data_IF_402884036697
#
_entry.id   IF_402884036697
#
_cell.length_a   1.000
_cell.length_b   1.000
_cell.length_c   1.000
_cell.angle_alpha   90.00
_cell.angle_beta   90.00
_cell.angle_gamma   90.00
#
_symmetry.space_group_name_H-M   'P 1'
#
loop_
_entity.id
_entity.type
_entity.pdbx_description
1 polymer ?
#
# COMPACT_ATOMS: atom_id res chain seq x y z
N UNK A 1 7.02 -1.56 12.53
CA UNK A 1 7.54 -2.10 10.78
C UNK A 1 9.05 -1.83 10.62
N UNK A 2 9.39 -2.50 9.37
CA UNK A 2 10.70 -1.94 8.81
C UNK A 2 10.32 -1.51 7.52
N UNK A 3 10.56 -0.04 6.95
CA UNK A 3 10.42 0.74 5.94
C UNK A 3 12.05 0.36 5.45
N UNK A 4 12.25 -0.52 4.26
CA UNK A 4 13.31 -0.80 3.12
C UNK A 4 13.48 0.29 2.29
N UNK A 5 12.18 -0.68 1.71
CA UNK A 5 12.12 -0.64 0.47
C UNK A 5 10.60 0.55 0.01
N UNK A 6 10.06 0.68 -1.32
CA UNK A 6 8.87 1.73 -1.29
C UNK A 6 7.97 0.88 -0.91
N UNK A 7 7.83 -0.53 -1.55
CA UNK A 7 6.04 -1.50 -1.07
C UNK A 7 5.98 -1.82 0.11
N UNK A 8 7.39 -1.22 0.89
CA UNK A 8 7.28 -1.15 2.12
C UNK A 8 6.46 -0.54 3.30
N UNK A 9 6.32 0.89 2.45
CA UNK A 9 5.48 1.81 3.18
C UNK A 9 4.08 1.92 2.16
N UNK A 10 4.20 1.66 0.87
CA UNK A 10 3.02 1.76 0.22
C UNK A 10 1.77 1.16 0.51
N UNK A 11 2.15 -0.32 0.84
CA UNK A 11 1.02 -1.10 0.77
C UNK A 11 0.35 -0.65 2.49
N UNK A 12 1.05 -0.59 3.57
CA UNK A 12 0.70 -0.51 4.58
C UNK A 12 -0.06 0.84 4.68
N UNK A 13 0.51 1.52 3.90
CA UNK A 13 -0.18 2.93 3.76
C UNK A 13 -1.68 3.36 3.07
N UNK A 14 -1.37 2.45 1.82
CA UNK A 14 -3.24 2.35 1.10
C UNK A 14 -3.96 1.64 1.92
N UNK A 15 -3.39 0.58 2.50
CA UNK A 15 -4.55 -0.03 3.50
C UNK A 15 -5.10 0.99 4.83
N UNK A 16 -4.05 1.76 5.72
CA UNK A 16 -5.03 3.12 6.63
C UNK A 16 -5.47 3.79 5.44
N UNK A 17 -5.45 4.00 4.53
CA UNK A 17 -5.91 5.33 3.97
C UNK A 17 -7.46 4.48 3.72
N UNK A 18 -7.25 3.30 3.20
CA UNK A 18 -8.78 2.46 2.62
C UNK A 18 -9.54 2.44 3.68
N UNK A 19 -8.97 1.70 5.41
CA UNK A 19 -9.46 1.67 6.13
C UNK A 19 -10.23 2.92 7.34
N UNK A 20 -9.14 4.12 6.83
CA UNK A 20 -9.77 5.68 7.01
C UNK A 20 -11.30 5.71 6.66
N UNK A 21 -11.21 5.72 5.36
CA UNK A 21 -12.41 6.50 4.15
C UNK A 21 -13.57 4.94 4.42
N UNK A 22 -13.62 3.88 4.65
CA UNK A 22 -14.47 2.97 4.87
C UNK A 22 -14.71 3.29 6.54
N UNK A 23 -14.29 4.43 6.96
CA UNK A 23 -14.72 4.28 8.81
C UNK A 23 -15.07 5.74 8.71
N UNK A 24 -14.58 7.05 7.92
CA UNK A 24 -14.96 8.25 8.16
C UNK A 24 -15.96 9.00 6.69
N UNK A 25 -15.82 8.21 5.95
CA UNK A 25 -16.35 8.51 4.63
C UNK A 25 -15.87 9.40 3.46
N UNK A 26 -14.64 9.74 3.96
CA UNK A 26 -14.03 10.86 3.06
C UNK A 26 -12.38 10.65 3.05
N UNK A 27 -11.58 11.29 2.32
CA UNK A 27 -10.35 10.91 1.88
C UNK A 27 -9.66 11.67 3.04
N UNK A 28 -8.53 11.11 3.66
CA UNK A 28 -8.15 11.34 4.35
C UNK A 28 -7.23 13.18 4.52
N UNK A 29 -7.57 14.11 5.67
CA UNK A 29 -6.23 15.19 5.14
C UNK A 29 -4.99 15.64 5.28
N UNK A 30 -4.40 16.28 5.51
CA UNK A 30 -3.42 17.07 5.56
C UNK A 30 -2.83 16.70 7.08
N UNK A 31 -3.23 16.36 8.11
CA UNK A 31 -3.52 16.46 9.73
C UNK A 31 -3.63 14.71 9.42
N UNK A 32 -4.65 14.02 9.22
CA UNK A 32 -4.58 12.24 8.99
C UNK A 32 -3.71 11.76 8.64
N UNK A 33 -2.95 12.25 7.40
CA UNK A 33 -2.28 11.62 6.23
C UNK A 33 -0.44 11.54 7.50
N UNK A 34 -0.12 13.29 8.23
CA UNK A 34 0.72 13.21 8.92
C UNK A 34 0.75 12.34 10.32
N UNK A 35 -0.43 11.98 10.61
CA UNK A 35 -0.29 10.82 11.53
C UNK A 35 0.11 9.79 11.50
N UNK A 36 -0.67 9.28 9.86
CA UNK A 36 -0.53 7.66 9.44
C UNK A 36 1.22 7.53 9.27
N UNK A 37 1.62 8.74 8.80
CA UNK A 37 2.95 8.34 8.06
C UNK A 37 4.20 8.77 9.66
N UNK A 38 3.74 9.27 10.73
CA UNK A 38 4.25 9.47 11.81
C UNK A 38 4.27 7.74 12.63
N UNK A 39 2.89 7.62 12.37
CA UNK A 39 2.44 6.17 13.22
C UNK A 39 3.47 5.44 12.19
N UNK A 40 4.03 5.18 11.18
CA UNK A 40 4.66 4.21 10.43
C UNK A 40 6.11 4.62 10.59
N UNK A 41 6.77 5.75 11.63
CA UNK A 41 8.15 6.10 11.64
C UNK A 41 9.06 6.92 10.41
N UNK A 42 8.02 7.47 10.27
CA UNK A 42 8.51 8.69 8.77
C UNK A 42 8.26 10.07 10.43
N UNK A 43 9.42 10.33 9.68
CA UNK A 43 9.85 11.94 10.67
C UNK A 43 9.49 12.78 9.31
N UNK A 44 8.91 13.71 9.62
CA UNK A 44 8.23 15.09 9.44
C UNK A 44 9.56 16.32 8.62
N UNK A 45 10.02 15.60 8.04
CA UNK A 45 11.14 16.81 7.27
C UNK A 45 11.27 18.22 6.63
N UNK A 46 10.28 18.26 6.30
CA UNK A 46 9.38 19.72 5.41
C UNK A 46 8.21 19.83 5.09
N UNK A 47 7.43 20.78 5.07
CA UNK A 47 6.00 21.57 5.55
C UNK A 47 6.15 22.92 4.48
N UNK A 48 6.34 22.94 2.72
CA UNK A 48 6.17 23.79 2.03
C UNK A 48 5.16 24.07 0.77
N UNK A 49 4.69 24.97 0.44
CA UNK A 49 3.56 25.67 -0.79
C UNK A 49 2.95 24.07 -1.01
N UNK A 50 2.29 23.80 0.27
CA UNK A 50 1.60 22.29 0.04
C UNK A 50 1.74 21.31 -0.68
N UNK A 51 3.11 20.66 -0.47
CA UNK A 51 3.67 19.60 -0.06
C UNK A 51 4.16 19.19 1.39
N UNK A 52 4.25 17.95 1.75
CA UNK A 52 4.78 17.46 2.65
C UNK A 52 5.81 16.39 2.46
N UNK A 53 6.99 16.45 3.13
CA UNK A 53 8.08 15.69 3.24
C UNK A 53 8.29 14.89 4.03
N UNK A 54 8.34 13.81 4.19
CA UNK A 54 8.73 12.85 5.72
C UNK A 54 9.23 11.71 5.22
N UNK A 55 10.54 11.73 5.87
CA UNK A 55 11.58 10.96 5.45
C UNK A 55 11.75 9.47 6.83
N UNK A 56 12.19 8.48 6.43
CA UNK A 56 12.65 7.37 7.30
C UNK A 56 14.50 6.99 6.84
N UNK A 57 14.92 6.34 7.76
CA UNK A 57 16.30 5.88 7.27
C UNK A 57 16.94 5.77 5.53
N UNK A 58 15.64 5.29 5.23
CA UNK A 58 15.87 4.61 3.73
C UNK A 58 14.76 5.03 2.55
N UNK A 59 13.64 5.48 3.28
CA UNK A 59 12.29 6.06 2.80
C UNK A 59 12.05 7.37 2.40
N UNK A 60 11.91 8.36 1.54
CA UNK A 60 11.16 9.45 1.48
C UNK A 60 9.89 9.30 1.07
N UNK A 61 8.88 9.69 1.65
CA UNK A 61 7.75 10.22 1.48
C UNK A 61 7.22 11.29 1.13
N UNK A 62 6.99 11.80 0.07
CA UNK A 62 6.05 12.91 -0.71
C UNK A 62 4.77 13.27 -0.66
N UNK A 63 4.14 13.70 0.32
CA UNK A 63 2.64 13.95 0.24
C UNK A 63 2.44 14.86 -0.56
N UNK A 64 1.58 15.12 -1.57
CA UNK A 64 1.48 16.17 -2.97
C UNK A 64 -0.37 16.25 -2.80
N UNK A 65 -1.21 17.00 -1.78
CA UNK A 65 -2.44 17.39 -1.97
C UNK A 65 -3.31 17.83 -3.26
N UNK A 66 -3.85 17.01 -3.89
CA UNK A 66 -4.13 17.58 -5.48
C UNK A 66 -5.68 17.81 -5.25
N UNK A 67 -6.23 18.86 -4.98
CA UNK A 67 -7.98 19.10 -4.83
C UNK A 67 -8.19 17.92 -4.26
N UNK A 68 -9.10 16.98 -4.80
CA UNK A 68 -10.34 15.76 -4.41
C UNK A 68 -9.44 15.10 -4.56
N UNK A 69 -7.96 14.67 -4.53
CA UNK A 69 -7.36 13.31 -4.48
C UNK A 69 -5.75 13.94 -3.39
N UNK A 70 -5.51 12.57 -2.98
CA UNK A 70 -4.78 12.51 -2.45
C UNK A 70 -2.91 11.82 -3.25
N UNK A 71 -1.84 12.06 -2.90
CA UNK A 71 -0.83 11.66 -3.90
C UNK A 71 0.27 11.87 -2.69
N UNK A 72 0.89 10.16 -2.64
CA UNK A 72 2.32 10.17 -1.90
C UNK A 72 2.88 9.43 -2.70
N UNK A 73 3.73 9.93 -3.20
CA UNK A 73 5.18 9.47 -3.40
C UNK A 73 6.14 8.70 -2.53
N UNK A 74 6.49 7.61 -2.99
CA UNK A 74 7.62 6.61 -2.05
C UNK A 74 8.95 6.04 -2.86
N UNK A 75 9.89 6.81 -2.38
CA UNK A 75 10.98 6.63 -2.89
C UNK A 75 12.48 6.22 -2.38
N UNK A 76 13.20 5.33 -2.58
CA UNK A 76 14.24 5.13 -2.12
C UNK A 76 15.42 6.46 -1.77
N UNK A 77 15.10 6.46 -0.20
CA UNK A 77 16.89 7.56 0.04
C UNK A 77 18.11 7.52 -0.48
N UNK A 78 18.01 6.10 -0.91
CA UNK A 78 19.21 6.50 -2.37
C UNK A 78 18.89 7.36 -3.40
N UNK A 79 18.22 7.47 -4.09
CA UNK A 79 17.46 8.26 -5.12
C UNK A 79 17.43 7.74 -6.19
N UNK A 80 17.51 6.03 -6.43
CA UNK A 80 16.95 5.21 -6.96
C UNK A 80 15.10 5.35 -7.65
N UNK A 81 14.61 5.36 -8.55
CA UNK A 81 13.29 5.93 -9.33
C UNK A 81 13.16 4.48 -9.58
N UNK A 82 13.50 3.44 -9.99
CA UNK A 82 13.44 2.26 -10.69
C UNK A 82 12.05 1.12 -9.63
N UNK A 83 12.20 1.86 -8.49
CA UNK A 83 11.79 0.72 -7.33
C UNK A 83 10.05 2.29 -6.73
N UNK A 84 10.02 3.21 -7.08
CA UNK A 84 9.42 4.30 -6.85
C UNK A 84 7.86 4.14 -7.13
N UNK A 85 7.21 4.35 -6.04
CA UNK A 85 5.60 3.60 -5.65
C UNK A 85 4.62 5.19 -5.86
N UNK A 86 3.44 5.42 -5.99
CA UNK A 86 2.63 6.64 -5.88
C UNK A 86 1.98 5.84 -5.31
N UNK A 87 1.42 6.21 -4.11
CA UNK A 87 0.07 5.49 -3.48
C UNK A 87 -1.05 6.70 -3.87
N UNK A 88 -2.13 6.61 -4.59
CA UNK A 88 -3.49 7.67 -4.86
C UNK A 88 -4.48 6.94 -4.33
N UNK A 89 -5.41 8.14 -3.80
CA UNK A 89 -6.58 7.82 -2.94
C UNK A 89 -7.77 9.28 -3.85
N UNK A 90 -8.95 9.00 -4.23
CA UNK A 90 -9.35 9.57 -5.17
C UNK A 90 -10.95 9.00 -5.06
N UNK A 91 -12.02 10.27 -4.97
CA UNK A 91 -13.54 10.03 -5.34
C UNK A 91 -13.60 9.89 -6.41
N UNK A 92 -13.62 8.63 -7.39
CA UNK A 92 -14.35 8.76 -8.50
C UNK A 92 -16.06 9.00 -8.75
N UNK A 93 -16.61 10.25 -9.07
CA UNK A 93 -17.81 10.58 -9.31
C UNK A 93 -18.60 9.45 -10.51
N UNK A 94 -17.94 8.88 -11.25
CA UNK A 94 -18.63 8.19 -12.27
C UNK A 94 -19.13 7.23 -11.48
N UNK A 95 -18.65 6.06 -10.90
CA UNK A 95 -18.47 5.14 -10.29
C UNK A 95 -19.44 5.24 -9.06
N UNK A 96 -19.30 6.47 -8.46
CA UNK A 96 -19.28 6.63 -6.89
C UNK A 96 -18.91 6.10 -6.19
N UNK A 97 -17.23 5.88 -5.91
CA UNK A 97 -16.55 4.99 -5.27
C UNK A 97 -15.45 5.43 -4.58
N UNK A 98 -15.11 5.37 -3.76
CA UNK A 98 -13.66 5.51 -3.48
C UNK A 98 -12.48 4.49 -4.04
N UNK A 99 -10.91 5.16 -4.33
CA UNK A 99 -10.52 4.52 -5.16
C UNK A 99 -9.20 5.05 -4.27
N UNK A 100 -8.42 3.56 -3.96
CA UNK A 100 -7.05 3.59 -3.44
C UNK A 100 -6.36 2.72 -3.90
N UNK A 101 -5.27 2.94 -4.69
CA UNK A 101 -4.23 2.64 -5.64
C UNK A 101 -2.98 2.99 -5.74
N UNK A 102 -1.56 1.57 -5.51
CA UNK A 102 -0.61 1.61 -5.91
C UNK A 102 0.08 1.74 -7.55
N UNK A 103 0.79 2.32 -7.88
CA UNK A 103 1.07 2.83 -8.94
C UNK A 103 2.80 2.36 -9.29
N UNK A 104 3.31 2.16 -10.17
CA UNK A 104 4.79 2.67 -10.34
C UNK A 104 4.74 3.82 -10.79
N UNK A 105 5.75 4.90 -10.29
CA UNK A 105 6.10 6.67 -10.45
C UNK A 105 6.71 6.18 -11.49
N UNK A 106 7.00 5.31 -11.95
CA UNK A 106 7.86 5.51 -13.59
C UNK A 106 6.73 4.61 -14.75
N UNK A 107 6.95 5.35 -15.88
CA UNK A 107 6.01 5.03 -16.89
C UNK A 107 6.95 3.67 -18.17
N UNK A 108 8.21 3.88 -17.44
CA UNK A 108 9.32 2.41 -18.11
C UNK A 108 8.37 1.23 -17.68
N UNK A 109 8.22 0.67 -18.46
CA UNK A 109 7.70 -0.87 -18.24
C UNK A 109 8.65 -1.35 -17.61
N UNK A 110 7.73 -1.39 -16.35
CA UNK A 110 8.09 -1.96 -15.18
C UNK A 110 7.96 -3.53 -15.80
N UNK A 111 9.16 -4.35 -15.68
CA UNK A 111 9.30 -5.70 -16.19
C UNK A 111 8.59 -6.85 -15.21
N UNK A 112 8.11 -6.10 -14.04
CA UNK A 112 7.51 -6.90 -13.25
C UNK A 112 6.24 -6.20 -12.70
N UNK A 113 5.19 -6.31 -13.02
CA UNK A 113 3.73 -5.79 -12.92
C UNK A 113 3.37 -6.26 -10.85
N UNK A 114 3.90 -4.89 -10.28
CA UNK A 114 3.10 -4.66 -9.12
C UNK A 114 1.84 -4.60 -9.00
N UNK A 115 1.42 -6.12 -9.23
CA UNK A 115 -0.14 -6.31 -9.62
C UNK A 115 -0.92 -6.41 -7.99
N UNK A 116 -1.02 -5.16 -7.63
CA UNK A 116 -1.59 -4.64 -6.49
C UNK A 116 -2.69 -4.11 -7.07
N UNK A 117 -4.32 -5.07 -6.61
CA UNK A 117 -5.53 -4.65 -6.86
C UNK A 117 -6.22 -3.76 -5.74
N UNK A 118 -6.91 -2.19 -6.61
CA UNK A 118 -7.04 -1.60 -6.02
C UNK A 118 -7.68 -1.99 -4.78
N UNK A 119 -8.00 -0.72 -3.94
CA UNK A 119 -9.09 -0.55 -2.97
C UNK A 119 -10.40 0.40 -3.78
N UNK A 120 -11.36 -1.09 -3.94
CA UNK A 120 -12.24 0.67 -4.26
C UNK A 120 -13.59 0.14 -3.75
N UNK A 121 -13.87 1.23 -2.73
CA UNK A 121 -14.71 1.37 -1.50
C UNK A 121 -16.28 2.29 -1.97
N UNK A 122 -17.65 2.10 -1.92
CA UNK A 122 -18.80 1.97 -2.81
C UNK A 122 -19.15 3.27 -1.73
N UNK A 123 -19.34 4.81 -2.34
CA UNK A 123 -19.34 6.35 -1.82
C UNK A 123 -20.42 6.32 -1.06
N UNK A 124 -21.43 5.28 -0.95
CA UNK A 124 -22.77 5.59 -0.12
C UNK A 124 -22.75 4.62 1.25
N UNK A 125 -22.65 3.09 1.01
CA UNK A 125 -22.31 2.10 1.81
C UNK A 125 -21.15 1.84 2.78
N UNK A 126 -19.87 2.61 2.14
CA UNK A 126 -18.58 2.36 2.58
C UNK A 126 -17.88 0.85 2.75
N UNK A 127 -18.44 0.47 2.17
CA UNK A 127 -17.96 -1.48 2.01
C UNK A 127 -16.68 -1.30 0.60
N UNK A 128 -15.96 -2.22 0.95
CA UNK A 128 -14.93 -2.61 0.21
C UNK A 128 -15.71 -3.74 -1.01
N UNK A 129 -15.71 -3.18 -2.44
CA UNK A 129 -16.13 -3.76 -3.29
C UNK A 129 -15.15 -4.73 -4.57
N UNK A 130 -13.79 -4.30 -3.72
CA UNK A 130 -12.54 -5.53 -4.37
C UNK A 130 -12.11 -6.16 -3.24
N UNK A 131 -11.29 -7.02 -3.73
CA UNK A 131 -10.54 -7.81 -2.68
C UNK A 131 -8.98 -7.60 -2.92
N UNK A 132 -8.37 -6.13 -2.46
CA UNK A 132 -7.17 -6.05 -2.60
C UNK A 132 -6.26 -6.93 -0.91
N UNK A 133 -5.02 -7.83 -1.27
CA UNK A 133 -4.18 -8.38 -0.12
C UNK A 133 -3.31 -6.77 -0.08
N UNK A 134 -3.86 -6.34 0.96
CA UNK A 134 -2.92 -5.55 1.98
C UNK A 134 -3.19 -5.81 3.59
N UNK A 135 -1.47 -5.09 3.89
CA UNK A 135 -1.11 -5.44 5.02
C UNK A 135 -0.03 -4.58 5.53
N UNK A 136 0.40 -5.26 6.68
CA UNK A 136 2.26 -4.37 7.21
C UNK A 136 3.43 -5.51 7.04
N UNK A 137 4.50 -4.82 7.19
CA UNK A 137 5.42 -5.86 6.64
C UNK A 137 6.31 -6.30 8.05
N UNK A 138 6.52 -7.44 8.10
CA UNK A 138 7.48 -7.78 9.55
C UNK A 138 8.62 -8.72 8.87
N UNK A 139 9.72 -8.55 9.65
CA UNK A 139 11.01 -9.47 9.35
C UNK A 139 11.16 -10.59 10.15
N UNK A 140 10.99 -11.42 9.94
CA UNK A 140 12.07 -12.52 10.98
C UNK A 140 12.89 -13.72 10.50
N UNK A 141 13.79 -14.38 11.07
CA UNK A 141 14.53 -15.59 10.73
C UNK A 141 14.20 -16.01 9.15
N UNK A 142 12.92 -16.19 8.76
CA UNK A 142 12.72 -16.87 7.16
C UNK A 142 12.75 -15.80 6.40
N UNK A 143 12.82 -14.49 6.52
CA UNK A 143 12.75 -12.99 5.31
C UNK A 143 11.81 -12.03 5.93
N UNK A 144 11.22 -11.55 4.65
CA UNK A 144 10.35 -10.17 5.28
C UNK A 144 8.98 -10.58 4.75
N UNK A 145 7.81 -10.53 5.26
CA UNK A 145 6.62 -11.44 5.33
C UNK A 145 5.93 -9.92 5.06
N UNK A 146 4.35 -9.91 4.03
CA UNK A 146 3.31 -9.15 4.18
C UNK A 146 2.27 -9.76 5.27
N UNK A 147 2.11 -9.07 6.29
CA UNK A 147 0.95 -10.14 7.32
C UNK A 147 0.10 -9.45 6.77
N UNK A 148 -0.83 -10.61 7.12
CA UNK A 148 -2.32 -9.97 6.56
C UNK A 148 -3.19 -10.77 7.46
N UNK A 149 -4.25 -10.19 7.98
CA UNK A 149 -5.45 -10.29 9.08
C UNK A 149 -6.31 -11.96 8.01
N UNK A 150 -7.12 -12.10 9.26
CA UNK A 150 -7.81 -13.69 8.87
C UNK A 150 -9.31 -12.85 7.69
N UNK A 151 -9.76 -12.19 7.60
CA UNK A 151 -10.76 -11.25 6.73
C UNK A 151 -10.48 -11.12 5.44
N UNK A 152 -8.46 -10.27 5.16
CA UNK A 152 -8.58 -10.21 3.93
C UNK A 152 -8.09 -10.85 3.21
N UNK A 153 -6.95 -12.37 4.37
CA UNK A 153 -6.81 -14.13 3.62
C UNK A 153 -8.17 -14.53 2.99
N UNK A 154 -9.20 -14.51 3.77
CA UNK A 154 -10.72 -15.43 3.43
C UNK A 154 -11.30 -14.37 2.41
N UNK A 155 -11.47 -13.34 2.04
CA UNK A 155 -11.50 -12.35 0.76
C UNK A 155 -10.44 -12.96 -0.37
N UNK A 156 -9.52 -12.63 0.19
CA UNK A 156 -8.42 -12.76 -1.32
C UNK A 156 -8.43 -14.93 -1.36
N UNK A 157 -8.93 -15.26 -0.59
CA UNK A 157 -9.15 -17.21 -1.30
C UNK A 157 -10.21 -17.68 -1.50
N UNK A 158 -11.75 -16.74 -1.51
CA UNK A 158 -12.76 -16.25 -1.89
C UNK A 158 -12.69 -15.53 -3.65
N UNK A 159 -11.93 -14.53 -3.81
CA UNK A 159 -11.76 -13.76 -4.73
C UNK A 159 -10.78 -14.14 -6.04
N UNK A 160 -9.66 -15.03 -5.40
CA UNK A 160 -9.19 -15.25 -6.64
C UNK A 160 -8.08 -16.55 -6.22
N UNK A 161 -7.06 -16.65 -6.95
CA UNK A 161 -5.30 -17.07 -7.18
C UNK A 161 -4.99 -16.77 -5.50
N UNK A 162 -4.71 -17.45 -4.62
CA UNK A 162 -4.02 -17.48 -2.98
C UNK A 162 -2.68 -18.11 -3.75
N UNK A 163 -1.84 -18.82 -4.90
CA UNK A 163 -0.84 -18.73 -5.59
C UNK A 163 -0.61 -18.10 -6.27
N UNK A 164 -1.01 -16.67 -6.28
CA UNK A 164 -0.66 -15.45 -7.23
C UNK A 164 -0.08 -14.64 -6.16
N UNK A 165 1.49 -13.68 -6.15
CA UNK A 165 1.53 -13.33 -4.98
C UNK A 165 0.88 -11.49 -5.19
N UNK A 166 1.00 -11.17 -4.26
CA UNK A 166 0.26 -9.82 -4.17
C UNK A 166 1.20 -8.85 -4.14
N UNK A 167 2.59 -8.49 -4.12
CA UNK A 167 3.56 -8.08 -3.94
C UNK A 167 3.85 -7.76 -5.77
N UNK A 168 4.48 -8.65 -6.32
CA UNK A 168 4.62 -8.83 -7.55
C UNK A 168 3.77 -10.04 -8.88
N UNK A 169 2.44 -10.39 -8.54
CA UNK A 169 2.08 -11.04 -9.31
C UNK A 169 3.18 -12.71 -9.54
N UNK A 170 4.22 -12.57 -8.92
CA UNK A 170 4.53 -14.07 -9.20
C UNK A 170 4.26 -15.26 -8.46
N UNK A 171 4.45 -16.55 -8.28
CA UNK A 171 4.50 -17.67 -7.84
C UNK A 171 4.46 -17.56 -6.14
N UNK A 172 3.31 -17.98 -5.68
CA UNK A 172 3.76 -18.40 -4.54
C UNK A 172 3.62 -19.58 -4.09
N UNK A 173 4.77 -20.54 -2.79
CA UNK A 173 4.35 -21.37 -2.53
C UNK A 173 4.07 -21.61 -1.07
N UNK A 174 3.10 -21.92 -0.35
CA UNK A 174 2.28 -21.95 0.83
C UNK A 174 3.52 -23.72 1.73
N UNK A 175 3.47 -23.15 2.61
CA UNK A 175 4.21 -23.99 4.11
C UNK A 175 3.38 -23.95 5.15
N UNK A 176 1.59 -24.62 5.44
CA UNK A 176 1.15 -23.91 6.58
C UNK A 176 0.73 -22.41 6.50
N UNK A 177 0.54 -21.35 7.51
CA UNK A 177 0.11 -20.32 7.12
C UNK A 177 0.89 -19.19 6.66
N UNK A 178 2.19 -19.75 6.00
CA UNK A 178 3.15 -19.10 5.02
C UNK A 178 3.06 -18.86 3.94
N UNK A 179 3.47 -18.46 3.07
CA UNK A 179 3.50 -18.28 1.84
C UNK A 179 5.05 -17.72 1.22
N UNK A 180 5.72 -18.33 0.44
CA UNK A 180 6.73 -17.39 -0.10
C UNK A 180 6.93 -17.37 -1.58
N UNK A 181 7.12 -15.92 -2.26
CA UNK A 181 7.15 -15.52 -3.49
C UNK A 181 8.67 -15.88 -3.99
N UNK A 182 8.53 -17.00 -5.42
CA UNK A 182 9.93 -17.17 -5.77
C UNK A 182 10.24 -15.98 -6.84
N UNK A 183 9.89 -15.50 -6.76
CA UNK A 183 10.03 -14.46 -7.88
C UNK A 183 10.52 -12.90 -6.91
N UNK A 184 9.83 -12.80 -6.39
CA UNK A 184 10.18 -11.20 -5.33
C UNK A 184 10.79 -11.69 -4.35
N UNK A 185 10.67 -12.90 -3.33
CA UNK A 185 11.38 -13.04 -2.28
C UNK A 185 10.95 -12.95 -1.38
N UNK A 186 9.96 -12.43 -0.94
CA UNK A 186 8.48 -11.28 -0.46
C UNK A 186 8.05 -12.93 0.30
N UNK A 187 7.47 -12.91 1.32
CA UNK A 187 6.91 -13.87 2.12
C UNK A 187 5.21 -13.58 2.16
N UNK A 188 4.27 -14.13 2.25
CA UNK A 188 2.83 -13.79 2.75
C UNK A 188 2.75 -14.45 4.10
N UNK A 189 1.93 -13.76 5.43
CA UNK A 189 1.62 -14.13 6.53
C UNK A 189 0.09 -14.25 7.00
N UNK A 190 -0.56 -15.02 7.33
CA UNK A 190 -2.09 -14.99 7.83
C UNK A 190 -1.81 -14.86 9.36
N UNK A 191 -2.64 -13.80 9.72
CA UNK A 191 -2.05 -13.30 11.59
C UNK A 191 -3.81 -13.81 11.88
N UNK A 192 -3.76 -14.59 12.79
CA UNK A 192 -5.24 -15.14 13.68
C UNK A 192 -5.79 -14.58 14.90
#
# INVERSE_FOLDING_TARGET
MKLYEPVTLAMPLAKEIGDFIMREGKLPGGAEIREILRGFGMEESCLDRGLALYRSRFLIALVIPRGETLVVDVISSSGELSDALEVIAYHDKKLDAFVVEILPTNDLEYEGNIGVEPMIIDGKTLELESNPVLGHFEEDEAGLFLVIDRETYERWKSGGDVHTCPVCGGELVWKGEKAYCQDCGYGVRVKG
#
